data_IF_126431255672
#
_entry.id   IF_126431255672
#
_cell.length_a   1.000
_cell.length_b   1.000
_cell.length_c   1.000
_cell.angle_alpha   90.00
_cell.angle_beta   90.00
_cell.angle_gamma   90.00
#
_symmetry.space_group_name_H-M   'P 1'
#
loop_
_entity.id
_entity.type
_entity.pdbx_description
1 polymer ?
#
# COMPACT_ATOMS: atom_id res chain seq x y z
N UNK A 1 -25.56 45.43 29.40
CA UNK A 1 -25.80 44.37 30.19
C UNK A 1 -26.77 43.42 29.51
N UNK A 2 -26.44 42.31 28.98
CA UNK A 2 -25.65 41.27 29.10
C UNK A 2 -25.36 40.56 28.06
N UNK A 3 -24.48 39.86 27.68
CA UNK A 3 -24.29 39.09 26.05
C UNK A 3 -24.42 37.58 26.78
N UNK A 4 -25.29 36.68 26.20
CA UNK A 4 -25.82 35.63 26.52
C UNK A 4 -24.58 34.99 25.78
N UNK A 5 -23.82 33.96 27.00
CA UNK A 5 -22.59 33.21 26.16
C UNK A 5 -22.91 32.00 25.70
N UNK A 6 -23.01 31.62 24.74
CA UNK A 6 -22.64 30.19 24.14
C UNK A 6 -21.99 29.32 24.37
N UNK A 7 -22.28 28.41 25.26
CA UNK A 7 -21.26 27.81 26.12
C UNK A 7 -21.05 26.06 25.08
N UNK A 8 -20.38 26.34 24.46
CA UNK A 8 -19.18 25.10 23.54
C UNK A 8 -19.09 23.84 24.15
N UNK A 9 -20.27 22.76 24.15
CA UNK A 9 -20.27 21.48 24.63
C UNK A 9 -18.99 20.68 23.73
N UNK A 10 -18.15 19.74 24.28
CA UNK A 10 -17.04 19.44 23.44
C UNK A 10 -18.10 17.96 22.87
N UNK A 11 -17.46 17.89 21.45
CA UNK A 11 -18.22 16.85 20.51
C UNK A 11 -18.21 15.57 21.14
N UNK A 12 -19.32 14.83 22.48
CA UNK A 12 -18.78 13.16 22.53
C UNK A 12 -18.03 12.52 21.14
N UNK A 13 -17.25 11.92 21.79
CA UNK A 13 -16.53 10.79 20.87
C UNK A 13 -16.70 9.68 20.98
N UNK A 14 -17.71 8.72 21.78
CA UNK A 14 -18.14 7.57 21.75
C UNK A 14 -19.66 7.34 21.11
N UNK A 15 -20.45 6.55 20.85
CA UNK A 15 -21.84 6.08 20.74
C UNK A 15 -21.83 5.44 21.64
N UNK A 16 -23.00 5.97 21.80
CA UNK A 16 -24.42 5.62 23.25
C UNK A 16 -25.00 4.34 22.91
N UNK A 17 -24.39 2.80 23.80
CA UNK A 17 -25.07 1.60 23.85
C UNK A 17 -26.54 1.59 24.17
N UNK A 18 -27.28 1.50 23.52
CA UNK A 18 -28.36 1.30 23.78
C UNK A 18 -28.51 -0.55 23.69
N UNK A 19 -28.75 -0.58 25.04
CA UNK A 19 -29.48 -2.28 25.04
C UNK A 19 -30.66 -2.77 24.32
N UNK A 20 -29.79 -3.30 23.21
CA UNK A 20 -30.30 -4.68 23.00
C UNK A 20 -31.81 -4.30 22.14
N UNK A 21 -31.62 -4.38 20.47
CA UNK A 21 -32.68 -5.08 19.97
C UNK A 21 -31.70 -5.92 19.20
N UNK A 22 -31.57 -7.57 19.34
CA UNK A 22 -31.18 -8.32 18.38
C UNK A 22 -31.79 -8.90 16.89
N UNK A 23 -31.90 -8.19 15.90
CA UNK A 23 -31.88 -8.23 14.39
C UNK A 23 -30.80 -9.72 14.52
N UNK A 24 -31.84 -10.54 13.69
CA UNK A 24 -30.87 -11.44 12.62
C UNK A 24 -30.35 -10.70 11.54
N UNK A 25 -29.77 -9.39 11.24
CA UNK A 25 -29.55 -9.13 10.10
C UNK A 25 -28.27 -10.42 8.95
N UNK A 26 -28.58 -11.04 7.74
CA UNK A 26 -27.48 -11.68 7.28
C UNK A 26 -26.53 -11.21 6.89
N UNK A 27 -25.35 -11.65 7.47
CA UNK A 27 -23.54 -11.24 7.25
C UNK A 27 -23.69 -11.28 5.94
N UNK A 28 -24.11 -9.65 5.58
CA UNK A 28 -23.34 -9.19 4.23
C UNK A 28 -21.95 -9.63 4.26
N UNK A 29 -21.46 -10.23 3.18
CA UNK A 29 -19.50 -10.41 2.80
C UNK A 29 -19.02 -9.28 3.17
N UNK A 30 -18.36 -8.94 4.39
CA UNK A 30 -17.65 -7.51 4.74
C UNK A 30 -17.58 -7.43 3.57
N UNK A 31 -17.59 -6.08 2.72
CA UNK A 31 -17.36 -5.44 1.53
C UNK A 31 -15.87 -4.92 2.15
N UNK A 32 -14.96 -6.10 1.39
CA UNK A 32 -13.48 -5.95 1.39
C UNK A 32 -13.75 -4.19 1.19
N UNK A 33 -13.04 -2.89 2.21
CA UNK A 33 -13.17 -1.98 2.29
C UNK A 33 -11.88 -1.48 1.33
N UNK A 34 -12.43 -1.45 -0.35
CA UNK A 34 -12.16 -0.85 -1.10
C UNK A 34 -11.86 0.57 -1.32
N UNK A 35 -10.44 0.93 -0.94
CA UNK A 35 -10.14 1.97 -0.52
C UNK A 35 -10.40 2.78 -2.40
N UNK A 36 -10.77 2.87 -3.14
CA UNK A 36 -10.95 3.87 -4.15
C UNK A 36 -11.98 4.20 -4.90
N UNK A 37 -12.48 5.38 -5.22
CA UNK A 37 -13.69 5.95 -5.52
C UNK A 37 -13.68 6.19 -7.01
N UNK A 38 -14.82 5.68 -7.76
CA UNK A 38 -15.23 5.85 -9.09
C UNK A 38 -15.05 7.02 -9.53
N UNK A 39 -14.89 7.65 -10.86
CA UNK A 39 -14.34 9.18 -11.01
C UNK A 39 -15.35 10.23 -11.02
N UNK A 40 -16.23 9.71 -10.66
CA UNK A 40 -17.74 10.90 -10.81
C UNK A 40 -17.36 11.05 -8.69
N UNK A 41 -17.75 9.82 -7.90
CA UNK A 41 -17.99 10.21 -6.96
C UNK A 41 -16.68 10.64 -6.69
N UNK A 42 -15.35 10.76 -7.18
CA UNK A 42 -14.19 11.45 -6.78
C UNK A 42 -14.34 12.94 -6.88
N UNK A 43 -14.71 13.09 -7.99
CA UNK A 43 -15.30 14.58 -8.72
C UNK A 43 -16.12 15.59 -7.73
N UNK A 44 -17.15 14.85 -7.09
CA UNK A 44 -17.95 15.16 -6.09
C UNK A 44 -17.89 15.06 -4.49
N UNK A 45 -16.94 14.18 -4.20
CA UNK A 45 -16.10 14.20 -2.98
C UNK A 45 -17.31 14.02 -1.84
N UNK A 46 -17.72 12.79 -2.70
CA UNK A 46 -18.88 11.41 -2.19
C UNK A 46 -18.46 10.03 -1.51
N UNK A 47 -19.38 9.30 -0.88
CA UNK A 47 -18.76 8.56 -0.64
C UNK A 47 -19.19 7.28 -1.89
N UNK A 48 -18.05 6.39 -2.04
CA UNK A 48 -18.31 5.58 -3.16
C UNK A 48 -18.81 4.29 -3.03
N UNK A 49 -19.80 3.33 -3.25
CA UNK A 49 -20.13 1.99 -2.74
C UNK A 49 -19.02 0.86 -3.55
N UNK A 50 -18.14 1.12 -4.80
CA UNK A 50 -17.16 0.71 -5.41
C UNK A 50 -17.53 0.10 -6.52
N UNK A 51 -16.73 -1.28 -6.92
CA UNK A 51 -17.45 -1.57 -8.39
C UNK A 51 -18.07 -3.06 -8.17
N UNK A 52 -19.18 -3.25 -9.29
CA UNK A 52 -18.71 -2.64 -10.49
C UNK A 52 -19.19 -1.12 -10.67
N UNK A 53 -20.13 -0.87 -10.53
CA UNK A 53 -21.32 0.07 -10.59
C UNK A 53 -21.40 0.45 -8.99
N UNK A 54 -20.82 2.04 -8.46
CA UNK A 54 -21.75 1.93 -6.91
C UNK A 54 -23.05 2.67 -7.39
N UNK A 55 -23.61 2.84 -6.46
CA UNK A 55 -24.97 3.06 -6.12
C UNK A 55 -25.21 4.21 -6.57
N UNK A 56 -24.00 5.18 -6.57
CA UNK A 56 -24.50 6.92 -6.47
C UNK A 56 -24.35 6.76 -7.55
N UNK A 57 -23.73 6.22 -8.65
CA UNK A 57 -23.74 6.11 -10.14
C UNK A 57 -24.90 5.77 -10.67
N UNK A 58 -25.45 4.64 -10.40
CA UNK A 58 -26.28 3.92 -10.72
C UNK A 58 -27.81 4.69 -10.71
N UNK A 59 -28.08 5.45 -9.14
CA UNK A 59 -29.49 6.06 -8.72
C UNK A 59 -29.09 7.72 -9.77
N UNK A 60 -28.38 7.91 -9.98
CA UNK A 60 -28.36 9.42 -10.68
C UNK A 60 -28.15 9.31 -12.33
N UNK A 61 -27.82 7.68 -12.89
CA UNK A 61 -27.82 7.20 -14.37
C UNK A 61 -26.88 8.07 -14.96
N UNK A 62 -25.45 8.06 -14.51
CA UNK A 62 -24.32 8.26 -14.78
C UNK A 62 -22.76 7.45 -15.17
N UNK A 63 -22.06 7.27 -15.49
CA UNK A 63 -21.48 6.36 -16.18
C UNK A 63 -20.55 6.13 -14.99
N UNK A 64 -20.45 4.78 -14.63
CA UNK A 64 -19.22 4.67 -13.54
C UNK A 64 -17.77 4.25 -13.43
N UNK A 65 -17.35 5.34 -13.94
CA UNK A 65 -15.54 4.66 -14.41
C UNK A 65 -15.10 4.23 -13.21
N UNK A 66 -14.10 3.36 -12.95
CA UNK A 66 -12.98 3.44 -12.14
C UNK A 66 -11.60 2.95 -13.06
N UNK A 67 -10.83 3.72 -12.29
CA UNK A 67 -9.33 3.84 -12.90
C UNK A 67 -8.36 3.34 -11.75
N UNK A 68 -7.81 2.30 -11.82
CA UNK A 68 -7.07 1.57 -10.72
C UNK A 68 -5.61 2.38 -11.03
N UNK A 69 -5.55 2.04 -12.06
CA UNK A 69 -3.95 3.16 -12.26
C UNK A 69 -4.04 4.22 -12.45
N UNK A 70 -4.55 5.00 -11.83
CA UNK A 70 -4.48 6.28 -11.31
C UNK A 70 -4.28 6.84 -10.00
N UNK A 71 -4.48 5.37 -8.98
CA UNK A 71 -4.45 5.56 -7.67
C UNK A 71 -3.15 5.82 -7.59
N UNK A 72 -2.39 6.69 -6.65
CA UNK A 72 -1.18 7.19 -6.27
C UNK A 72 -0.66 6.17 -5.72
N UNK A 73 -0.86 5.60 -4.51
CA UNK A 73 -0.98 4.86 -3.32
C UNK A 73 -0.36 3.11 -3.82
N UNK A 74 -1.70 2.97 -5.02
CA UNK A 74 -0.99 1.44 -6.01
C UNK A 74 -0.06 1.77 -6.74
N UNK A 75 0.24 2.58 -7.30
CA UNK A 75 1.91 3.14 -8.30
C UNK A 75 3.02 2.93 -7.19
N UNK A 76 2.74 3.85 -6.66
CA UNK A 76 3.93 4.06 -5.17
C UNK A 76 4.29 2.54 -4.54
N UNK A 77 3.10 1.76 -3.94
CA UNK A 77 3.41 0.37 -3.48
C UNK A 77 4.10 -0.68 -4.80
N UNK A 78 3.22 -0.58 -6.40
CA UNK A 78 3.93 -1.22 -7.28
C UNK A 78 5.31 -0.51 -7.21
N UNK A 79 5.93 0.71 -7.52
CA UNK A 79 7.25 1.19 -7.56
C UNK A 79 8.28 0.31 -6.56
N UNK A 80 7.77 0.20 -5.08
CA UNK A 80 8.52 -0.37 -3.68
C UNK A 80 8.51 -1.90 -3.72
N UNK A 81 7.36 -2.54 -4.71
CA UNK A 81 7.93 -3.81 -5.17
C UNK A 81 9.18 -4.17 -6.59
N UNK A 82 8.54 -3.74 -7.03
CA UNK A 82 10.31 -3.16 -7.93
C UNK A 82 11.12 -2.81 -7.54
N UNK A 83 11.25 -1.80 -7.48
CA UNK A 83 12.44 -1.09 -6.39
C UNK A 83 13.05 -2.62 -5.11
N UNK A 84 12.37 -3.13 -4.90
CA UNK A 84 12.97 -4.71 -4.11
C UNK A 84 13.54 -5.69 -4.88
N UNK A 85 13.09 -5.57 -6.02
CA UNK A 85 13.27 -6.52 -7.17
C UNK A 85 14.53 -6.45 -7.62
N UNK A 86 14.83 -4.76 -7.72
CA UNK A 86 15.83 -4.78 -8.69
C UNK A 86 17.37 -4.97 -8.19
N UNK A 87 16.81 -4.88 -6.51
CA UNK A 87 18.17 -5.09 -5.95
C UNK A 87 18.70 -6.56 -5.78
N UNK A 88 17.87 -7.38 -5.72
CA UNK A 88 18.00 -9.20 -6.19
C UNK A 88 18.69 -9.11 -7.59
N UNK A 89 18.45 -8.10 -8.25
CA UNK A 89 19.30 -8.45 -9.91
C UNK A 89 20.36 -8.17 -10.25
N UNK A 90 20.58 -6.65 -9.37
CA UNK A 90 21.69 -5.93 -9.26
C UNK A 90 23.04 -7.06 -9.00
N UNK A 91 22.45 -7.65 -7.80
CA UNK A 91 23.36 -8.17 -6.86
C UNK A 91 23.97 -9.58 -7.87
N UNK A 92 22.66 -9.99 -8.13
CA UNK A 92 22.80 -11.32 -9.26
C UNK A 92 23.67 -11.24 -10.22
N UNK A 93 23.92 -9.98 -11.11
CA UNK A 93 24.56 -9.54 -12.22
C UNK A 93 25.68 -9.32 -11.52
N UNK A 94 25.87 -8.44 -10.41
CA UNK A 94 27.30 -8.36 -10.34
C UNK A 94 28.09 -9.83 -9.46
N UNK A 95 27.39 -10.67 -9.06
CA UNK A 95 28.18 -12.09 -8.75
C UNK A 95 28.52 -12.72 -10.25
N UNK A 96 27.39 -12.80 -11.30
CA UNK A 96 27.83 -13.57 -12.91
C UNK A 96 28.85 -12.64 -13.01
N UNK A 97 29.28 -11.06 -13.21
CA UNK A 97 30.05 -10.44 -13.46
C UNK A 97 31.42 -10.85 -13.10
N UNK A 98 31.28 -10.99 -11.37
CA UNK A 98 33.04 -11.23 -10.83
C UNK A 98 33.37 -12.73 -11.40
N UNK A 99 32.65 -13.86 -11.49
CA UNK A 99 32.41 -14.99 -11.71
C UNK A 99 33.56 -15.18 -13.59
N UNK A 100 32.78 -14.38 -14.29
CA UNK A 100 32.89 -14.17 -15.71
C UNK A 100 33.73 -13.26 -16.06
N UNK A 101 34.26 -12.25 -15.62
CA UNK A 101 35.41 -11.68 -15.79
C UNK A 101 36.54 -10.76 -14.62
N UNK A 102 36.24 -11.59 -13.72
CA UNK A 102 37.11 -10.70 -12.31
C UNK A 102 38.23 -11.48 -11.94
N UNK A 103 38.98 -10.95 -11.45
CA UNK A 103 40.02 -11.86 -11.01
C UNK A 103 40.03 -12.61 -10.70
N UNK A 104 41.30 -13.61 -10.09
CA UNK A 104 41.16 -14.49 -9.13
C UNK A 104 41.01 -14.15 -7.89
N UNK A 105 41.77 -12.93 -7.84
CA UNK A 105 41.21 -12.30 -6.23
C UNK A 105 40.16 -11.54 -5.98
N UNK A 106 39.38 -11.13 -7.23
CA UNK A 106 37.88 -10.84 -6.97
C UNK A 106 36.92 -11.95 -6.54
N UNK A 107 37.35 -12.43 -7.09
CA UNK A 107 36.40 -14.09 -6.91
C UNK A 107 37.10 -14.55 -5.24
N UNK A 108 37.99 -14.61 -4.70
CA UNK A 108 38.37 -14.54 -3.51
C UNK A 108 37.72 -13.81 -2.66
N UNK A 109 37.95 -12.53 -2.80
CA UNK A 109 37.34 -11.35 -1.92
C UNK A 109 35.49 -11.08 -1.78
N UNK A 110 35.09 -11.84 -2.93
CA UNK A 110 33.49 -12.26 -2.80
C UNK A 110 33.44 -13.02 -1.92
N UNK A 111 33.54 -14.18 -2.27
CA UNK A 111 33.61 -15.62 -1.16
C UNK A 111 34.44 -15.30 0.08
N UNK A 112 34.96 -14.66 0.75
CA UNK A 112 35.47 -14.45 1.99
C UNK A 112 34.55 -13.71 2.33
N UNK A 113 34.14 -11.95 2.33
CA UNK A 113 32.74 -11.52 2.20
C UNK A 113 31.79 -12.46 2.47
N UNK A 114 30.90 -13.02 1.60
CA UNK A 114 29.98 -14.00 1.78
C UNK A 114 29.79 -14.80 3.11
N UNK A 115 31.45 -15.81 3.25
CA UNK A 115 31.75 -16.17 5.01
C UNK A 115 31.80 -15.33 5.66
N UNK A 116 31.81 -14.25 5.70
CA UNK A 116 31.61 -13.46 6.55
C UNK A 116 30.74 -12.64 7.30
N UNK A 117 29.55 -12.92 6.57
CA UNK A 117 28.34 -12.38 6.87
C UNK A 117 27.41 -12.95 7.73
N UNK A 118 26.58 -12.87 8.47
CA UNK A 118 26.08 -13.59 9.99
C UNK A 118 24.43 -14.19 9.41
N UNK A 119 24.27 -14.50 8.30
CA UNK A 119 23.03 -15.08 7.51
C UNK A 119 22.88 -14.38 6.36
N UNK A 120 22.51 -15.47 5.45
CA UNK A 120 22.05 -15.67 4.07
C UNK A 120 21.79 -13.77 3.30
N UNK A 121 20.87 -13.06 4.24
CA UNK A 121 20.08 -11.99 3.95
C UNK A 121 20.92 -10.92 4.42
N UNK A 122 21.99 -11.05 5.49
CA UNK A 122 22.94 -9.66 5.47
C UNK A 122 23.93 -10.02 4.09
N UNK A 123 24.65 -11.43 4.04
CA UNK A 123 25.22 -11.40 2.48
C UNK A 123 24.75 -10.29 1.19
N UNK A 124 23.07 -10.73 1.16
CA UNK A 124 22.59 -9.99 -0.10
C UNK A 124 22.25 -8.56 0.45
N UNK A 125 22.12 -8.23 1.62
CA UNK A 125 22.30 -6.59 1.31
C UNK A 125 23.63 -5.98 1.28
N UNK A 126 24.48 -6.71 1.84
CA UNK A 126 26.15 -6.45 1.59
C UNK A 126 26.29 -6.16 -0.36
N UNK A 127 25.49 -7.20 -0.99
CA UNK A 127 25.70 -7.32 -2.26
C UNK A 127 25.11 -6.23 -2.72
N UNK A 128 23.93 -5.89 -2.52
CA UNK A 128 22.93 -4.63 -2.78
C UNK A 128 23.76 -3.29 -2.67
N UNK A 129 24.48 -2.74 -1.83
CA UNK A 129 24.72 -2.09 -0.95
C UNK A 129 26.25 -1.70 -2.41
N UNK A 130 26.78 -2.64 -2.47
CA UNK A 130 27.66 -2.49 -3.86
C UNK A 130 27.66 -2.40 -5.26
N UNK A 131 25.90 -2.20 -5.57
CA UNK A 131 25.62 -2.32 -6.61
C UNK A 131 25.41 -0.49 -6.81
N UNK A 132 25.48 -0.06 -6.36
CA UNK A 132 25.33 1.90 -5.91
C UNK A 132 26.58 2.49 -6.09
#
# INVERSE_FOLDING_TARGET
>A
MNKATSRNLPRRLLPEVSPGKVGYSPVQPSSKRRSFACTNCRRKHIKCTGPPSCENCVHSGRTCVFEPSKDRRRKEALRHAEKATEGYRNALVMVIQTFKSGADQDIRDLVDRMKQSSSVDDSLAELQEMTH
#
